data_IF_891772048554
#
_entry.id   IF_891772048554
#
_cell.length_a   1.000
_cell.length_b   1.000
_cell.length_c   1.000
_cell.angle_alpha   90.00
_cell.angle_beta   90.00
_cell.angle_gamma   90.00
#
_symmetry.space_group_name_H-M   'P 1'
#
loop_
_entity.id
_entity.type
_entity.pdbx_description
1 polymer ?
#
# COMPACT_ATOMS: atom_id res chain seq x y z
N UNK A 1 -37.32 -24.42 45.46
CA UNK A 1 -37.90 -24.63 44.26
C UNK A 1 -37.52 -23.86 43.17
N UNK A 2 -38.46 -22.84 43.29
CA UNK A 2 -37.71 -21.64 42.28
C UNK A 2 -36.83 -21.17 42.22
N UNK A 3 -35.77 -21.08 43.36
CA UNK A 3 -34.62 -20.59 43.07
C UNK A 3 -33.50 -21.82 42.10
N UNK A 4 -33.99 -22.79 42.38
CA UNK A 4 -33.12 -23.78 41.16
C UNK A 4 -33.55 -23.74 39.82
N UNK A 5 -34.96 -23.09 39.86
CA UNK A 5 -35.28 -23.17 38.44
C UNK A 5 -34.85 -21.76 37.49
N UNK A 6 -34.41 -20.67 38.61
CA UNK A 6 -34.04 -19.67 38.20
C UNK A 6 -32.57 -19.90 37.74
N UNK A 7 -31.83 -20.59 38.34
CA UNK A 7 -30.43 -21.20 38.26
C UNK A 7 -30.52 -21.79 36.70
N UNK A 8 -31.15 -22.72 36.60
CA UNK A 8 -31.24 -23.55 35.62
C UNK A 8 -31.10 -22.74 34.10
N UNK A 9 -32.28 -21.91 34.18
CA UNK A 9 -32.22 -20.72 33.24
C UNK A 9 -31.36 -19.51 32.61
N UNK A 10 -31.00 -19.46 33.91
CA UNK A 10 -29.57 -18.35 33.75
C UNK A 10 -28.60 -19.40 32.97
N UNK A 11 -28.02 -20.91 33.32
CA UNK A 11 -26.84 -21.11 33.23
C UNK A 11 -27.58 -22.03 31.33
N UNK A 12 -28.57 -21.82 31.32
CA UNK A 12 -28.92 -22.27 29.85
C UNK A 12 -28.80 -20.81 29.18
N UNK A 13 -29.75 -20.23 29.48
CA UNK A 13 -29.38 -18.67 28.42
C UNK A 13 -27.50 -18.50 28.31
N UNK A 14 -26.18 -18.71 29.31
CA UNK A 14 -25.43 -18.60 29.44
C UNK A 14 -24.47 -19.98 28.27
N UNK A 15 -25.00 -21.16 28.48
CA UNK A 15 -24.44 -22.14 27.67
C UNK A 15 -24.84 -21.59 26.30
N UNK A 16 -26.38 -20.84 26.04
CA UNK A 16 -26.78 -20.23 24.57
C UNK A 16 -25.98 -19.37 23.69
N UNK A 17 -25.20 -18.49 24.88
CA UNK A 17 -24.55 -17.26 25.00
C UNK A 17 -22.94 -17.68 24.46
N UNK A 18 -22.41 -18.32 25.35
CA UNK A 18 -21.10 -19.09 24.92
C UNK A 18 -21.46 -20.27 23.39
N UNK A 19 -22.51 -20.79 23.54
CA UNK A 19 -22.64 -21.29 21.88
C UNK A 19 -22.98 -20.43 20.89
N UNK A 20 -23.62 -19.59 20.87
CA UNK A 20 -23.96 -18.35 19.43
C UNK A 20 -22.30 -17.88 19.23
N UNK A 21 -21.54 -17.58 20.31
CA UNK A 21 -20.30 -17.06 20.29
C UNK A 21 -19.05 -17.85 19.50
N UNK A 22 -19.55 -19.01 20.07
CA UNK A 22 -18.52 -20.18 19.31
C UNK A 22 -18.98 -20.42 17.82
N UNK A 23 -20.04 -20.12 17.22
CA UNK A 23 -20.57 -20.20 16.29
C UNK A 23 -20.15 -18.80 15.03
N UNK A 24 -19.51 -18.15 15.32
CA UNK A 24 -19.02 -16.93 15.16
C UNK A 24 -17.32 -17.74 14.11
N UNK A 25 -17.72 -18.63 12.97
CA UNK A 25 -16.71 -19.16 12.53
C UNK A 25 -15.53 -17.33 12.15
N UNK A 26 -14.44 -17.40 12.82
CA UNK A 26 -13.76 -16.03 12.70
C UNK A 26 -13.21 -16.14 11.28
N UNK A 27 -13.79 -15.79 10.32
CA UNK A 27 -13.75 -15.75 8.63
C UNK A 27 -12.94 -14.70 9.11
N UNK A 28 -11.96 -15.45 8.33
CA UNK A 28 -10.05 -14.39 8.21
C UNK A 28 -10.77 -12.79 7.38
N UNK A 29 -10.25 -11.92 7.83
CA UNK A 29 -10.56 -10.97 7.44
C UNK A 29 -8.64 -10.59 6.55
N UNK A 30 -9.38 -10.27 5.01
CA UNK A 30 -7.70 -10.18 4.60
C UNK A 30 -7.64 -9.02 4.19
N UNK A 31 -6.54 -8.00 4.77
CA UNK A 31 -6.24 -7.12 4.39
C UNK A 31 -6.37 -6.07 3.02
N UNK A 32 -5.53 -7.25 2.04
CA UNK A 32 -5.60 -6.71 0.28
C UNK A 32 -6.14 -8.39 -0.29
N UNK A 33 -6.84 -8.63 -0.69
CA UNK A 33 -7.03 -9.42 -1.12
C UNK A 33 -6.92 -9.66 -3.37
N UNK A 34 -6.72 -9.86 -3.95
CA UNK A 34 -6.69 -9.68 -5.53
C UNK A 34 -7.71 -9.66 -5.61
N UNK A 35 -8.60 -8.79 -6.48
CA UNK A 35 -9.41 -8.25 -7.50
C UNK A 35 -9.31 -8.96 -8.86
N UNK A 36 -10.61 -9.58 -9.52
CA UNK A 36 -10.62 -10.21 -10.93
C UNK A 36 -11.71 -9.57 -11.30
N UNK A 37 -11.38 -8.52 -12.29
CA UNK A 37 -12.24 -8.02 -13.41
C UNK A 37 -13.45 -8.70 -13.99
N UNK A 38 -12.75 -10.21 -14.45
CA UNK A 38 -13.47 -10.97 -15.36
C UNK A 38 -12.83 -10.65 -16.67
N UNK A 39 -11.73 -9.78 -17.17
CA UNK A 39 -11.41 -9.61 -18.48
C UNK A 39 -9.75 -10.22 -19.04
N UNK A 40 -9.20 -10.52 -17.40
CA UNK A 40 -7.66 -11.11 -17.41
C UNK A 40 -7.30 -11.98 -18.04
N UNK A 41 -8.47 -13.04 -18.26
CA UNK A 41 -8.15 -14.13 -18.86
C UNK A 41 -7.80 -14.01 -20.75
N UNK A 42 -8.84 -13.21 -21.10
CA UNK A 42 -9.40 -13.07 -22.35
C UNK A 42 -7.80 -12.29 -22.89
N UNK A 43 -7.65 -11.25 -21.94
CA UNK A 43 -6.38 -10.80 -22.47
C UNK A 43 -5.05 -11.35 -22.63
N UNK A 44 -4.65 -12.23 -21.41
CA UNK A 44 -4.18 -13.40 -21.44
C UNK A 44 -4.07 -14.37 -22.44
N UNK A 45 -5.16 -15.26 -22.77
CA UNK A 45 -5.09 -15.51 -24.17
C UNK A 45 -5.23 -15.18 -24.98
N UNK A 46 -5.43 -13.43 -25.90
CA UNK A 46 -4.84 -12.88 -26.89
C UNK A 46 -3.39 -12.83 -26.70
N UNK A 47 -2.55 -12.99 -25.70
CA UNK A 47 -0.88 -12.19 -25.95
C UNK A 47 -0.28 -13.27 -26.43
N UNK A 48 -0.98 -14.73 -25.64
CA UNK A 48 -0.72 -16.12 -26.39
C UNK A 48 -0.92 -16.47 -27.70
N UNK A 49 -2.24 -16.16 -28.03
CA UNK A 49 -2.67 -16.21 -29.66
C UNK A 49 -2.35 -15.83 -30.51
N UNK A 50 -1.30 -14.38 -30.63
CA UNK A 50 -0.78 -13.51 -31.32
C UNK A 50 0.75 -13.36 -30.94
N UNK A 51 1.02 -14.25 -30.43
CA UNK A 51 2.77 -14.40 -29.64
C UNK A 51 3.29 -13.03 -29.02
N UNK A 52 2.03 -12.22 -28.54
CA UNK A 52 2.79 -11.38 -27.42
C UNK A 52 3.28 -11.71 -26.46
N UNK A 53 3.79 -12.64 -25.74
CA UNK A 53 4.23 -12.50 -24.66
C UNK A 53 5.64 -11.87 -24.33
N UNK A 54 5.92 -10.96 -24.75
CA UNK A 54 7.01 -10.16 -24.62
C UNK A 54 6.92 -8.95 -23.31
N UNK A 55 8.10 -8.10 -22.96
CA UNK A 55 7.80 -6.66 -22.08
C UNK A 55 7.46 -5.40 -22.96
N UNK A 56 7.03 -5.70 -24.34
CA UNK A 56 6.37 -4.88 -25.27
C UNK A 56 4.99 -5.35 -26.03
N UNK A 57 4.43 -4.52 -26.56
CA UNK A 57 3.04 -5.38 -27.11
C UNK A 57 2.06 -4.60 -26.99
N UNK A 58 0.83 -4.45 -27.35
CA UNK A 58 -0.26 -3.76 -27.59
C UNK A 58 -1.17 -3.39 -26.07
N UNK A 59 -1.05 -4.51 -25.61
CA UNK A 59 -1.33 -4.46 -24.24
C UNK A 59 -0.79 -3.61 -23.02
N UNK A 60 0.64 -3.31 -23.41
CA UNK A 60 1.33 -2.32 -22.67
C UNK A 60 1.45 -1.34 -22.68
N UNK A 61 1.08 -0.83 -24.57
CA UNK A 61 1.38 0.51 -25.15
C UNK A 61 -0.03 0.75 -24.75
N UNK A 62 -1.42 0.17 -24.60
CA UNK A 62 -2.90 0.57 -24.50
C UNK A 62 -2.66 0.76 -22.73
N UNK A 63 -2.29 -0.26 -21.95
CA UNK A 63 -2.11 0.13 -20.63
C UNK A 63 -1.58 1.65 -20.52
N UNK A 64 -0.55 1.82 -20.46
CA UNK A 64 0.17 3.36 -20.92
C UNK A 64 -0.35 4.09 -21.01
N UNK A 65 -1.25 4.33 -22.36
CA UNK A 65 -2.10 5.47 -23.05
C UNK A 65 -3.42 5.34 -22.15
N UNK A 66 -3.99 4.79 -21.58
CA UNK A 66 -5.07 4.49 -21.53
C UNK A 66 -4.99 5.49 -19.81
N UNK A 67 -3.82 4.73 -19.00
CA UNK A 67 -3.46 5.79 -17.59
C UNK A 67 -3.12 6.70 -18.25
N UNK A 68 -2.27 7.04 -18.90
CA UNK A 68 -2.15 8.91 -19.15
C UNK A 68 -3.04 9.13 -19.51
N UNK A 69 -4.13 8.84 -20.28
CA UNK A 69 -5.58 9.21 -20.72
C UNK A 69 -6.21 10.09 -19.68
N UNK A 70 -6.44 8.96 -18.37
CA UNK A 70 -6.96 8.72 -17.32
C UNK A 70 -6.44 10.27 -16.08
N UNK A 71 -5.11 9.95 -16.04
CA UNK A 71 -4.56 10.66 -15.74
C UNK A 71 -5.02 12.41 -15.77
N UNK A 72 -4.90 12.42 -17.40
CA UNK A 72 -4.73 13.91 -17.70
C UNK A 72 -3.28 14.59 -18.17
N UNK A 73 -2.28 12.87 -18.31
CA UNK A 73 -0.72 13.55 -18.42
C UNK A 73 -0.53 13.07 -19.75
N UNK A 74 1.13 13.49 -20.19
CA UNK A 74 1.44 13.45 -21.58
C UNK A 74 1.55 11.90 -21.58
N UNK A 75 2.44 11.11 -20.93
CA UNK A 75 3.05 9.72 -20.96
C UNK A 75 2.84 9.07 -20.08
N UNK A 76 2.92 7.88 -20.13
CA UNK A 76 2.80 7.08 -18.60
C UNK A 76 4.02 6.05 -18.94
N UNK A 77 4.76 5.09 -18.43
CA UNK A 77 5.60 3.88 -18.28
C UNK A 77 5.25 2.95 -17.43
N UNK A 78 4.95 1.42 -18.08
CA UNK A 78 4.26 0.54 -17.09
C UNK A 78 5.98 -0.12 -16.90
N UNK A 79 5.78 -0.55 -15.34
CA UNK A 79 7.06 -1.22 -14.54
C UNK A 79 6.38 -2.37 -14.26
N UNK A 80 7.56 -2.98 -13.55
CA UNK A 80 6.96 -4.21 -13.43
C UNK A 80 6.55 -4.46 -11.85
N UNK A 81 6.66 -3.43 -11.04
CA UNK A 81 6.21 -2.69 -9.64
C UNK A 81 6.49 -1.75 -9.39
N UNK A 82 5.53 -0.93 -8.27
CA UNK A 82 5.47 0.04 -7.59
C UNK A 82 6.64 0.09 -7.09
N UNK A 83 7.82 -0.73 -6.54
CA UNK A 83 8.80 -0.68 -5.94
C UNK A 83 10.02 -0.39 -7.54
N UNK A 84 9.55 -0.73 -8.50
CA UNK A 84 10.47 0.01 -9.62
C UNK A 84 10.34 1.29 -10.07
N UNK A 85 8.76 1.42 -9.81
CA UNK A 85 8.30 3.01 -10.08
C UNK A 85 8.89 3.98 -9.17
N UNK A 86 9.04 3.83 -8.29
CA UNK A 86 9.66 4.57 -6.98
C UNK A 86 10.82 4.54 -7.31
N UNK A 87 11.61 3.97 -7.44
CA UNK A 87 13.14 3.56 -7.70
C UNK A 87 13.40 4.32 -8.66
N UNK A 88 12.60 4.59 -10.43
CA UNK A 88 12.97 5.57 -10.93
C UNK A 88 12.58 6.97 -10.77
N UNK A 89 11.61 7.18 -9.91
CA UNK A 89 11.67 8.63 -9.80
C UNK A 89 12.21 8.88 -8.74
N UNK A 90 13.24 8.02 -7.61
CA UNK A 90 14.32 8.75 -7.15
C UNK A 90 15.48 8.82 -7.85
N UNK A 91 15.47 8.44 -9.21
CA UNK A 91 16.71 8.23 -10.01
C UNK A 91 16.97 9.47 -10.82
N UNK A 92 15.47 9.84 -11.43
CA UNK A 92 15.16 10.71 -12.17
C UNK A 92 15.11 11.94 -11.08
N UNK A 93 14.92 12.38 -10.04
CA UNK A 93 14.98 13.53 -9.17
C UNK A 93 16.23 13.17 -8.79
N UNK A 94 17.29 12.90 -9.03
CA UNK A 94 19.02 12.80 -8.90
C UNK A 94 19.33 12.72 -7.33
N UNK A 95 18.07 11.43 -6.63
CA UNK A 95 18.77 11.61 -5.09
C UNK A 95 19.53 10.56 -5.17
N UNK A 96 20.80 10.60 -4.34
CA UNK A 96 21.98 9.87 -3.99
C UNK A 96 22.96 9.76 -2.94
N UNK A 97 24.25 9.14 -2.71
CA UNK A 97 24.64 8.52 -1.33
C UNK A 97 24.20 9.86 -0.68
N UNK A 98 24.48 10.42 0.71
CA UNK A 98 24.18 11.14 1.36
C UNK A 98 23.21 12.34 1.50
N UNK A 99 22.34 11.96 0.56
CA UNK A 99 20.65 12.90 0.54
C UNK A 99 19.88 11.82 1.56
N UNK A 100 19.02 12.76 1.77
CA UNK A 100 17.21 12.85 2.73
C UNK A 100 16.70 12.50 1.68
N UNK A 101 15.88 11.55 2.58
CA UNK A 101 14.35 11.34 1.89
C UNK A 101 13.51 11.19 3.09
N UNK A 102 12.58 11.94 3.37
CA UNK A 102 11.19 11.83 4.18
C UNK A 102 10.45 10.55 3.59
N UNK A 103 10.35 9.76 4.47
CA UNK A 103 9.13 8.68 4.16
C UNK A 103 8.09 8.20 5.22
N UNK A 104 6.44 7.82 4.35
CA UNK A 104 5.73 7.57 5.52
C UNK A 104 6.68 5.96 6.52
N UNK A 105 6.16 6.13 7.77
CA UNK A 105 6.37 4.95 8.58
C UNK A 105 5.37 3.89 8.43
N UNK A 106 4.13 4.23 8.43
CA UNK A 106 2.92 3.31 8.12
C UNK A 106 2.59 3.18 6.60
N UNK A 107 3.54 2.29 6.01
CA UNK A 107 3.66 2.02 4.34
C UNK A 107 4.33 0.69 4.26
N UNK A 108 3.77 0.25 3.13
CA UNK A 108 4.72 -1.22 2.60
C UNK A 108 6.06 -1.04 2.58
N UNK A 109 7.24 -1.70 2.66
CA UNK A 109 8.42 -1.48 2.93
C UNK A 109 9.25 -0.33 1.04
N UNK A 110 8.48 -1.22 0.25
CA UNK A 110 8.77 -0.60 -1.13
C UNK A 110 8.76 1.09 -1.29
N UNK A 111 8.30 1.83 -0.14
CA UNK A 111 8.53 3.42 -0.10
C UNK A 111 9.89 3.67 0.62
N UNK A 112 10.20 2.60 1.41
CA UNK A 112 11.38 3.01 1.88
C UNK A 112 12.59 2.47 0.73
N UNK A 113 12.79 1.17 0.04
CA UNK A 113 13.68 0.62 0.24
C UNK A 113 14.68 0.75 -1.31
N UNK A 114 13.77 1.68 -2.09
CA UNK A 114 14.48 2.25 -3.05
C UNK A 114 15.13 3.47 -3.14
N UNK A 115 14.84 4.19 -1.47
CA UNK A 115 15.74 4.96 -0.87
C UNK A 115 17.28 4.78 -0.53
N UNK A 116 16.99 3.57 0.38
CA UNK A 116 18.11 2.72 0.47
C UNK A 116 18.94 2.25 -0.83
N UNK A 117 18.49 1.85 -1.97
CA UNK A 117 19.16 1.13 -3.04
C UNK A 117 20.40 2.57 -3.54
N UNK A 118 19.22 4.07 -3.81
CA UNK A 118 20.83 4.82 -3.67
C UNK A 118 21.44 5.26 -3.03
N UNK A 119 21.31 4.73 -1.45
CA UNK A 119 22.26 5.21 -0.82
C UNK A 119 22.13 6.17 0.00
N UNK A 120 20.56 6.65 -0.29
CA UNK A 120 20.45 8.14 0.33
C UNK A 120 19.78 7.88 1.69
N UNK A 121 19.05 8.35 2.77
CA UNK A 121 18.66 8.49 4.26
C UNK A 121 17.08 8.33 4.42
N UNK A 122 16.54 7.28 4.29
CA UNK A 122 14.72 7.71 4.91
C UNK A 122 14.99 8.07 6.10
N UNK A 123 14.29 9.13 6.18
CA UNK A 123 13.53 9.60 7.48
C UNK A 123 12.32 9.58 7.99
N UNK A 124 11.69 8.62 8.81
CA UNK A 124 10.33 8.18 9.00
C UNK A 124 9.69 9.13 9.46
N UNK A 125 8.28 9.25 8.79
CA UNK A 125 7.27 10.21 9.34
C UNK A 125 5.86 9.93 9.68
N UNK A 126 5.65 10.15 10.93
CA UNK A 126 4.93 9.00 11.67
C UNK A 126 3.15 9.78 11.17
N UNK A 127 2.80 9.05 11.49
CA UNK A 127 1.05 9.38 10.77
C UNK A 127 0.33 9.44 11.85
N UNK A 128 -0.92 10.18 11.21
CA UNK A 128 -2.34 10.68 11.86
C UNK A 128 -2.91 10.03 12.87
N UNK A 129 -3.74 9.77 13.93
CA UNK A 129 -4.75 8.63 14.22
C UNK A 129 -5.74 8.59 13.32
N UNK A 130 -6.34 9.70 12.87
CA UNK A 130 -8.05 9.66 12.41
C UNK A 130 -7.59 8.94 10.88
N UNK A 131 -6.69 9.29 9.86
CA UNK A 131 -6.69 8.68 8.58
C UNK A 131 -5.71 7.69 8.36
N UNK A 132 -4.55 7.46 9.58
CA UNK A 132 -3.36 6.79 9.23
C UNK A 132 -2.29 7.39 8.12
N UNK A 133 -2.78 8.23 7.33
CA UNK A 133 -1.81 8.71 6.54
C UNK A 133 -0.50 9.61 7.21
N UNK A 134 0.33 9.74 6.49
CA UNK A 134 1.42 10.74 6.87
C UNK A 134 0.89 11.75 7.57
N UNK A 135 1.36 12.16 9.07
CA UNK A 135 1.08 13.37 10.07
C UNK A 135 1.36 14.60 9.08
N UNK A 136 0.65 15.53 9.15
CA UNK A 136 1.17 16.68 8.34
C UNK A 136 1.99 17.24 9.62
N UNK A 137 1.89 17.46 10.49
CA UNK A 137 2.35 18.01 12.14
C UNK A 137 3.85 17.28 12.66
N UNK A 138 3.43 16.13 11.93
CA UNK A 138 4.96 15.15 12.58
C UNK A 138 6.04 15.73 10.82
N UNK A 139 5.27 15.93 9.72
CA UNK A 139 6.06 16.14 8.21
C UNK A 139 6.93 17.42 8.78
N UNK A 140 5.97 18.57 9.40
CA UNK A 140 6.20 20.00 9.54
C UNK A 140 7.51 19.71 10.76
N UNK A 141 7.65 19.22 12.11
CA UNK A 141 8.05 19.27 12.85
C UNK A 141 9.62 18.44 12.12
N UNK A 142 9.60 17.40 11.42
CA UNK A 142 11.31 16.96 10.34
C UNK A 142 11.36 17.71 9.71
N UNK A 143 11.05 18.69 8.75
CA UNK A 143 11.22 20.23 8.47
C UNK A 143 12.07 21.07 9.39
N UNK A 144 11.16 21.12 10.14
CA UNK A 144 11.81 22.56 11.47
C UNK A 144 13.06 21.90 12.05
N UNK A 145 12.88 20.68 12.17
CA UNK A 145 14.62 20.05 12.55
C UNK A 145 15.54 19.95 11.95
N UNK A 146 15.27 19.26 10.57
CA UNK A 146 16.22 19.44 9.49
C UNK A 146 17.05 20.41 8.74
N UNK A 147 16.14 21.51 8.78
CA UNK A 147 16.64 23.10 8.36
C UNK A 147 17.40 23.34 9.22
N UNK A 148 17.03 23.22 10.80
CA UNK A 148 17.81 23.90 11.54
C UNK A 148 19.48 23.07 11.67
N UNK A 149 19.41 22.02 11.17
CA UNK A 149 20.80 20.98 10.96
C UNK A 149 21.44 21.20 9.30
N UNK A 150 21.28 22.48 8.49
CA UNK A 150 21.32 22.49 7.32
C UNK A 150 20.75 21.44 6.21
N UNK A 151 20.00 20.42 6.54
CA UNK A 151 19.76 19.72 5.49
C UNK A 151 18.40 19.91 5.17
N UNK A 152 18.15 19.67 3.42
CA UNK A 152 16.83 19.42 3.31
C UNK A 152 16.82 18.18 2.46
N UNK A 153 15.18 17.66 2.63
CA UNK A 153 15.13 16.68 2.19
C UNK A 153 14.50 16.89 0.69
N UNK A 154 15.20 15.93 -0.16
CA UNK A 154 15.10 15.98 -1.30
C UNK A 154 13.81 15.33 -2.17
N UNK A 155 13.21 15.24 -1.22
CA UNK A 155 11.50 14.37 -2.04
C UNK A 155 11.20 13.56 -0.28
N UNK A 156 9.66 13.52 -0.47
CA UNK A 156 8.80 13.17 0.84
C UNK A 156 7.95 11.91 -0.14
N UNK A 157 7.97 10.73 -0.15
CA UNK A 157 7.15 9.56 -0.16
C UNK A 157 5.97 9.03 0.88
#
# INVERSE_FOLDING_TARGET
MEVLKERESLQKKEAKRIEVTKQKENKRIYLASPHMGGLEESFIKEAFDTNWIAPLGPNVNNFEKEVAEYVGIKDAAALVSGTSAIHLAIKLLGIKEGDTVFCSDLTFAASCNPIMYEKATPVFIDSEYDSFNMSPIALKKAFECYEKMGILPKAVI
#
